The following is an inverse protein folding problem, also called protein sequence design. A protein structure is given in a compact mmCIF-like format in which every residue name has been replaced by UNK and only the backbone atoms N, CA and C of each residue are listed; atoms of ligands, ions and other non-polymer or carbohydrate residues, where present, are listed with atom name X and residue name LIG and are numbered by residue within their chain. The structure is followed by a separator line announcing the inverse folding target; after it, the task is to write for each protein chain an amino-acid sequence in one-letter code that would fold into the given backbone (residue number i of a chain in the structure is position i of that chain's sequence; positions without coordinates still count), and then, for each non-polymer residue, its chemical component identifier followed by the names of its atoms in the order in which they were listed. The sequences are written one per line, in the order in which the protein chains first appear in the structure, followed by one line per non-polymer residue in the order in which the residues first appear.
data_IF_061772391800
#
_entry.id   IF_061772391800
#
_cell.length_a   1.000
_cell.length_b   1.000
_cell.length_c   1.000
_cell.angle_alpha   90.00
_cell.angle_beta   90.00
_cell.angle_gamma   90.00
#
_symmetry.space_group_name_H-M   'P 1'
#
loop_
_entity.id
_entity.type
_entity.pdbx_description
1 polymer ?
#
# COMPACT_ATOMS: atom_id res chain seq x y z
N UNK A 1 16.04 -15.27 17.20
CA UNK A 1 15.51 -15.29 15.72
C UNK A 1 14.16 -14.16 15.80
N UNK A 2 13.51 -13.97 16.84
CA UNK A 2 12.29 -13.12 17.23
C UNK A 2 12.57 -12.17 16.94
N UNK A 3 13.72 -11.61 17.50
CA UNK A 3 14.42 -9.99 17.65
C UNK A 3 14.53 -9.29 16.76
N UNK A 4 14.81 -10.20 15.30
CA UNK A 4 15.33 -9.61 13.91
C UNK A 4 13.58 -9.47 13.81
N UNK A 5 12.75 -10.08 13.12
CA UNK A 5 11.45 -10.01 13.19
C UNK A 5 10.90 -8.74 13.59
N UNK A 6 10.93 -8.62 15.10
CA UNK A 6 10.67 -7.20 15.49
C UNK A 6 11.39 -6.02 14.66
N UNK A 7 12.69 -6.02 14.51
CA UNK A 7 13.52 -5.05 14.03
C UNK A 7 13.11 -4.74 12.55
N UNK A 8 12.57 -5.49 11.98
CA UNK A 8 11.82 -5.11 10.58
C UNK A 8 10.60 -4.83 10.63
N UNK A 9 9.66 -5.26 11.26
CA UNK A 9 8.41 -4.93 11.45
C UNK A 9 8.62 -2.92 11.48
N UNK A 10 9.51 -3.00 13.02
CA UNK A 10 9.44 -1.65 13.03
C UNK A 10 9.58 -0.70 12.15
N UNK A 11 10.78 -0.90 11.34
CA UNK A 11 11.11 -0.20 10.53
C UNK A 11 10.31 -0.59 8.97
N UNK A 12 9.33 -1.50 9.13
CA UNK A 12 8.49 -1.10 7.81
C UNK A 12 7.45 -0.66 8.60
N UNK A 13 6.93 -0.64 9.60
CA UNK A 13 6.14 0.64 9.88
C UNK A 13 6.73 1.74 10.31
N UNK A 14 7.99 2.22 10.56
CA UNK A 14 8.75 3.85 10.56
C UNK A 14 8.46 4.38 8.94
N UNK A 15 8.82 3.49 7.75
CA UNK A 15 8.57 4.17 6.35
C UNK A 15 7.36 4.93 6.16
N UNK A 16 6.48 4.84 7.15
CA UNK A 16 4.61 5.03 7.06
C UNK A 16 4.05 4.66 5.85
N UNK A 17 4.82 3.55 5.16
CA UNK A 17 4.10 3.06 4.02
C UNK A 17 3.35 1.55 4.76
N UNK A 18 1.30 1.51 4.33
CA UNK A 18 0.48 0.92 4.62
C UNK A 18 0.50 -0.48 3.90
N UNK A 19 0.93 -0.29 2.47
CA UNK A 19 0.61 -1.24 1.31
C UNK A 19 1.30 -2.64 1.88
N UNK A 20 2.60 -2.51 1.99
CA UNK A 20 3.12 -3.92 2.62
C UNK A 20 3.05 -4.25 3.95
N UNK A 21 2.60 -3.72 4.93
CA UNK A 21 2.19 -4.10 5.96
C UNK A 21 1.10 -4.93 6.38
N UNK A 22 -0.25 -4.18 5.54
CA UNK A 22 -1.81 -4.63 5.22
C UNK A 22 -1.26 -6.53 4.73
N UNK A 23 -0.60 -6.35 3.50
CA UNK A 23 -0.08 -7.29 2.70
C UNK A 23 0.04 -8.38 3.51
N UNK A 24 1.48 -7.85 4.61
CA UNK A 24 2.23 -9.28 5.47
C UNK A 24 0.81 -9.49 6.62
N UNK A 25 -0.54 -8.43 7.11
CA UNK A 25 -0.93 -9.06 7.59
C UNK A 25 -1.87 -9.78 6.86
N UNK A 26 -2.79 -9.37 5.74
CA UNK A 26 -3.60 -10.65 5.27
C UNK A 26 -2.80 -12.17 4.81
N UNK A 27 -1.58 -12.11 4.73
CA UNK A 27 -0.96 -13.40 4.31
C UNK A 27 -0.58 -13.76 5.40
N UNK A 28 -0.52 -14.04 7.01
CA UNK A 28 -0.21 -14.01 8.04
C UNK A 28 -1.49 -14.41 8.69
N UNK A 29 -2.66 -13.73 8.65
CA UNK A 29 -4.24 -14.34 8.79
C UNK A 29 -4.64 -15.50 7.84
N UNK A 30 -4.31 -15.64 6.58
CA UNK A 30 -4.65 -16.43 5.48
C UNK A 30 -3.64 -17.63 6.06
N UNK A 31 -2.57 -17.67 6.19
CA UNK A 31 -1.59 -19.15 6.73
C UNK A 31 -1.97 -19.50 7.72
N UNK A 32 -2.80 -18.41 9.36
CA UNK A 32 -2.48 -18.97 10.24
C UNK A 32 -3.97 -19.61 10.47
N UNK A 33 -5.37 -19.09 9.77
CA UNK A 33 -6.49 -20.32 9.17
C UNK A 33 -6.32 -21.41 8.83
N UNK A 34 -5.40 -21.43 7.59
CA UNK A 34 -4.76 -22.52 7.26
C UNK A 34 -4.10 -23.51 7.87
N UNK A 35 -3.10 -23.04 8.85
CA UNK A 35 -2.39 -24.03 9.91
C UNK A 35 -3.61 -24.57 10.97
N UNK A 36 -4.22 -23.88 11.27
CA UNK A 36 -4.64 -24.10 12.82
C UNK A 36 -6.04 -24.90 11.49
N UNK A 37 -6.52 -25.15 10.43
CA UNK A 37 -6.87 -25.70 9.91
C UNK A 37 -6.81 -27.54 9.67
N UNK A 38 -5.43 -27.29 9.18
CA UNK A 38 -4.96 -28.62 8.71
C UNK A 38 -3.92 -29.46 9.57
N UNK A 39 -3.35 -28.52 10.29
CA UNK A 39 -2.32 -29.36 11.09
C UNK A 39 -3.04 -30.26 12.43
N UNK A 40 -2.09 -30.78 12.82
CA UNK A 40 -2.16 -31.93 13.73
C UNK A 40 -2.49 -31.00 14.86
N UNK A 41 -3.39 -31.83 16.13
CA UNK A 41 -3.37 -31.32 17.52
C UNK A 41 -1.99 -31.16 18.38
N UNK A 42 -1.15 -31.85 17.97
CA UNK A 42 -0.23 -31.34 18.71
C UNK A 42 0.69 -30.04 17.81
N UNK A 43 0.58 -30.12 16.50
CA UNK A 43 0.93 -29.10 15.80
C UNK A 43 0.41 -27.83 16.45
N UNK A 44 -1.12 -27.87 16.42
CA UNK A 44 -1.58 -26.27 17.33
C UNK A 44 -1.10 -26.05 18.41
N UNK A 45 -0.84 -27.28 19.29
CA UNK A 45 -0.53 -26.69 20.42
C UNK A 45 0.99 -26.24 20.63
N UNK A 46 1.91 -26.36 19.99
CA UNK A 46 2.84 -25.91 20.30
C UNK A 46 3.09 -24.95 19.45
N UNK A 47 2.11 -24.39 18.30
CA UNK A 47 2.11 -23.37 17.42
C UNK A 47 1.20 -22.11 18.48
N UNK A 48 0.25 -22.44 19.43
CA UNK A 48 -0.52 -21.36 20.14
C UNK A 48 0.53 -20.22 20.40
N UNK A 49 1.28 -21.14 21.31
CA UNK A 49 2.20 -19.74 22.16
C UNK A 49 2.92 -19.19 21.56
N UNK A 50 3.74 -19.68 20.42
CA UNK A 50 4.34 -18.87 19.20
C UNK A 50 3.39 -17.59 18.55
N UNK A 51 2.49 -18.25 18.23
CA UNK A 51 1.28 -16.94 17.53
C UNK A 51 1.17 -15.79 18.54
N UNK A 52 0.73 -16.61 20.08
CA UNK A 52 0.79 -15.10 21.23
C UNK A 52 1.89 -14.84 21.34
N UNK A 53 2.99 -15.14 21.07
CA UNK A 53 4.17 -14.68 21.57
C UNK A 53 4.21 -13.74 19.94
N UNK A 54 3.98 -13.86 19.21
CA UNK A 54 4.34 -12.92 18.04
C UNK A 54 3.22 -11.89 17.97
N UNK A 55 2.12 -11.99 18.50
CA UNK A 55 0.66 -11.33 18.39
C UNK A 55 1.19 -9.99 19.95
N UNK A 56 1.90 -10.60 20.75
CA UNK A 56 2.53 -9.74 21.92
C UNK A 56 3.07 -9.02 20.86
N UNK A 57 4.46 -9.20 20.56
CA UNK A 57 5.64 -8.25 19.90
C UNK A 57 5.25 -7.34 19.10
N UNK A 58 4.13 -8.18 18.23
CA UNK A 58 3.53 -6.88 17.23
C UNK A 58 2.75 -5.81 17.74
N UNK A 59 2.16 -5.79 18.80
CA UNK A 59 1.18 -4.42 19.93
C UNK A 59 2.76 -3.90 20.24
N UNK A 60 3.95 -4.28 21.05
CA UNK A 60 4.83 -3.99 21.02
C UNK A 60 5.60 -2.88 20.51
N UNK A 61 6.08 -3.36 18.87
CA UNK A 61 6.10 -3.03 17.89
C UNK A 61 5.70 -1.73 17.77
N UNK A 62 4.06 -2.23 17.30
CA UNK A 62 3.46 -1.10 17.15
C UNK A 62 3.27 0.15 18.21
N UNK A 63 3.52 0.06 19.54
CA UNK A 63 3.18 1.23 20.34
C UNK A 63 4.76 1.52 20.71
N UNK A 64 6.10 1.06 20.09
CA UNK A 64 7.65 1.44 19.59
C UNK A 64 7.34 2.66 18.78
N UNK A 65 6.85 2.06 18.43
CA UNK A 65 6.78 3.07 16.71
C UNK A 65 5.63 4.25 16.65
N UNK A 66 4.75 4.39 17.09
CA UNK A 66 3.63 5.73 17.67
C UNK A 66 4.56 6.06 18.20
N UNK A 67 5.53 5.86 19.20
CA UNK A 67 5.86 6.82 19.99
C UNK A 67 7.46 7.39 19.42
N UNK A 68 8.36 6.46 18.62
CA UNK A 68 9.29 7.14 17.45
C UNK A 68 8.93 8.00 16.09
N UNK A 69 8.02 7.87 15.82
CA UNK A 69 7.30 8.58 15.07
C UNK A 69 6.83 9.28 15.54
N UNK A 70 6.28 10.16 16.67
CA UNK A 70 5.44 11.30 17.26
C UNK A 70 4.04 10.95 16.94
N UNK A 71 3.28 9.76 16.57
CA UNK A 71 2.29 9.31 16.48
C UNK A 71 1.89 9.87 14.67
N UNK A 72 2.94 10.24 13.99
CA UNK A 72 2.86 9.88 12.56
C UNK A 72 2.47 8.92 12.18
N UNK A 73 2.33 7.76 12.20
CA UNK A 73 1.98 6.47 12.22
C UNK A 73 0.68 6.39 12.72
N UNK A 74 0.30 6.91 13.56
CA UNK A 74 -1.36 6.73 14.04
C UNK A 74 -2.05 7.71 13.06
N UNK A 75 -1.39 8.91 12.41
CA UNK A 75 -2.07 9.71 11.53
C UNK A 75 -2.38 8.72 10.46
N UNK A 76 -1.04 7.91 9.50
CA UNK A 76 -1.39 7.33 8.32
C UNK A 76 -2.34 6.75 8.42
N UNK A 77 -2.23 5.76 9.11
CA UNK A 77 -2.94 4.47 9.80
C UNK A 77 -4.76 4.97 9.50
N UNK A 78 -4.93 6.44 10.00
CA UNK A 78 -6.24 6.59 10.07
C UNK A 78 -6.69 7.84 9.65
N UNK A 79 -5.99 7.77 8.18
CA UNK A 79 -6.55 8.73 6.96
C UNK A 79 -6.44 10.07 6.79
N UNK A 80 -5.25 10.31 8.13
CA UNK A 80 -5.10 12.06 8.51
C UNK A 80 -3.59 12.30 8.23
N UNK A 81 -4.16 13.92 7.69
CA UNK A 81 -2.47 13.92 6.88
C UNK A 81 -1.42 14.38 8.32
N UNK A 82 -0.34 14.86 7.91
CA UNK A 82 1.11 14.86 9.17
C UNK A 82 0.66 16.09 10.27
N UNK A 83 -0.67 17.00 9.79
CA UNK A 83 -0.87 17.70 11.04
C UNK A 83 -2.02 16.96 11.23
N UNK A 84 -2.83 15.96 11.19
CA UNK A 84 -4.02 15.43 12.76
C UNK A 84 -5.33 15.10 11.59
N UNK A 85 -5.38 16.01 10.40
CA UNK A 85 -6.39 16.01 9.58
C UNK A 85 -6.82 15.44 8.93
N UNK A 86 -8.47 14.44 9.22
CA UNK A 86 -8.76 13.79 8.25
C UNK A 86 -8.73 13.88 6.65
N UNK A 87 -8.28 13.11 6.14
CA UNK A 87 -8.28 13.31 4.56
C UNK A 87 -10.09 12.90 4.18
N UNK A 88 -10.08 13.38 3.11
CA UNK A 88 -11.08 13.20 2.73
C UNK A 88 -10.81 12.33 1.33
N UNK A 89 -9.63 11.93 0.60
CA UNK A 89 -9.07 11.12 -0.20
C UNK A 89 -8.21 9.71 0.59
N UNK A 90 -8.55 8.99 0.16
CA UNK A 90 -7.24 7.77 0.65
C UNK A 90 -6.71 7.73 -0.68
N UNK A 91 -6.74 7.99 -1.65
CA UNK A 91 -5.70 7.59 -2.59
C UNK A 91 -5.04 8.23 -2.75
N UNK A 92 -4.88 9.58 -2.21
CA UNK A 92 -3.95 10.76 -2.65
C UNK A 92 -3.67 10.98 -3.66
N UNK A 93 -5.17 11.61 -4.73
CA UNK A 93 -5.20 11.70 -5.95
C UNK A 93 -4.60 10.60 -7.02
N UNK A 94 -4.35 9.87 -6.58
CA UNK A 94 -4.26 8.63 -7.54
C UNK A 94 -5.31 8.08 -8.45
N UNK A 95 -6.54 8.41 -8.33
CA UNK A 95 -7.73 7.96 -8.86
C UNK A 95 -7.77 9.00 -9.92
N UNK A 96 -7.87 10.42 -9.42
CA UNK A 96 -7.74 11.56 -10.81
C UNK A 96 -7.07 11.52 -11.66
N UNK A 97 -5.50 10.91 -11.52
CA UNK A 97 -4.42 10.47 -12.30
C UNK A 97 -4.76 9.43 -13.38
N UNK A 98 -5.40 8.56 -12.27
CA UNK A 98 -5.59 7.23 -13.30
C UNK A 98 -7.15 7.36 -14.17
N UNK A 99 -7.83 8.38 -13.95
CA UNK A 99 -8.61 8.23 -14.64
C UNK A 99 -8.85 9.33 -15.76
N UNK A 100 -7.17 10.26 -15.56
CA UNK A 100 -6.97 11.20 -16.68
C UNK A 100 -6.45 10.39 -17.71
N UNK A 101 -5.36 8.89 -17.18
CA UNK A 101 -5.10 8.40 -18.30
C UNK A 101 -5.74 7.67 -18.72
N UNK A 102 -7.24 6.86 -18.04
CA UNK A 102 -8.05 6.02 -19.21
C UNK A 102 -8.55 7.18 -20.29
N UNK A 103 -8.70 8.59 -20.10
CA UNK A 103 -9.20 9.37 -20.60
C UNK A 103 -8.06 9.67 -21.85
N UNK A 104 -7.53 9.75 -21.66
CA UNK A 104 -6.29 10.14 -22.71
C UNK A 104 -6.08 8.50 -23.51
N UNK A 105 -6.86 7.56 -22.95
CA UNK A 105 -6.62 5.97 -24.11
C UNK A 105 -8.03 6.09 -24.96
N UNK A 106 -8.96 6.53 -24.10
CA UNK A 106 -10.40 6.57 -24.68
C UNK A 106 -10.15 7.82 -26.03
N UNK A 107 -9.37 8.87 -25.98
CA UNK A 107 -9.34 9.85 -27.09
C UNK A 107 -8.59 9.32 -27.93
N UNK A 108 -7.14 8.43 -27.53
CA UNK A 108 -6.27 8.14 -28.58
C UNK A 108 -6.14 6.30 -28.44
N UNK A 109 -7.30 5.15 -28.94
CA UNK A 109 -7.00 4.14 -27.85
C UNK A 109 -5.85 3.27 -29.17
N UNK A 110 -6.21 3.51 -30.38
CA UNK A 110 -4.67 2.58 -31.51
C UNK A 110 -3.39 3.30 -30.92
N UNK A 111 -3.05 4.66 -31.19
CA UNK A 111 -1.45 4.92 -31.33
C UNK A 111 -0.98 5.52 -29.87
N UNK A 112 -2.41 5.42 -28.70
CA UNK A 112 -1.55 6.41 -27.39
C UNK A 112 -1.48 8.12 -28.04
N UNK A 113 -1.49 8.78 -26.92
CA UNK A 113 -1.35 10.28 -26.78
C UNK A 113 1.06 10.53 -26.67
N UNK A 114 1.10 9.17 -27.17
CA UNK A 114 2.54 9.51 -27.20
C UNK A 114 3.96 9.84 -25.60
N UNK A 115 4.43 8.78 -25.49
CA UNK A 115 5.42 8.67 -24.80
C UNK A 115 5.74 10.01 -23.69
N UNK A 116 5.41 10.26 -22.53
CA UNK A 116 5.57 10.88 -21.35
C UNK A 116 4.64 11.80 -21.40
N UNK A 117 3.64 11.79 -22.69
CA UNK A 117 2.70 13.01 -22.52
C UNK A 117 1.61 13.38 -21.67
N UNK A 118 1.45 11.90 -21.26
CA UNK A 118 0.61 11.94 -19.66
C UNK A 118 0.53 13.19 -18.61
N UNK A 119 1.26 13.59 -18.41
CA UNK A 119 1.43 14.89 -17.48
C UNK A 119 1.22 15.97 -18.09
N UNK A 120 1.46 15.93 -19.34
CA UNK A 120 1.41 17.32 -20.65
C UNK A 120 -0.09 17.11 -20.68
N UNK A 121 -0.84 16.36 -21.21
CA UNK A 121 -2.26 15.96 -21.61
C UNK A 121 -3.36 16.54 -20.11
N UNK A 122 -2.62 16.03 -18.97
CA UNK A 122 -3.30 15.87 -17.62
C UNK A 122 -3.16 17.62 -17.19
N UNK A 123 -2.31 18.12 -17.53
CA UNK A 123 -1.61 20.01 -17.55
C UNK A 123 -2.95 20.44 -17.98
N UNK A 124 -3.26 20.49 -18.99
CA UNK A 124 -4.40 20.38 -20.35
C UNK A 124 -5.27 20.63 -19.87
N UNK A 125 -6.14 19.06 -19.21
CA UNK A 125 -7.29 18.84 -19.60
C UNK A 125 -7.49 19.25 -17.69
N UNK A 126 -6.87 19.31 -16.85
CA UNK A 126 -7.30 19.53 -15.48
C UNK A 126 -6.66 20.24 -14.54
N UNK A 127 -5.51 21.13 -15.32
CA UNK A 127 -4.60 21.59 -15.09
C UNK A 127 -3.66 21.32 -13.39
N UNK A 128 -3.89 20.26 -13.70
CA UNK A 128 -2.66 19.59 -12.52
C UNK A 128 -1.65 18.74 -13.38
N UNK A 129 -0.30 19.01 -12.53
CA UNK A 129 0.69 19.19 -13.22
C UNK A 129 1.42 17.84 -12.17
N UNK A 130 0.51 16.59 -12.60
CA UNK A 130 1.23 15.47 -12.00
C UNK A 130 1.54 14.49 -12.67
N UNK A 131 2.65 13.78 -12.41
CA UNK A 131 3.26 12.54 -12.46
C UNK A 131 2.41 11.22 -12.59
N UNK A 132 2.54 10.08 -13.55
CA UNK A 132 1.49 9.05 -13.52
C UNK A 132 2.01 8.33 -12.02
N UNK A 133 1.46 7.64 -11.44
CA UNK A 133 2.01 6.65 -10.20
C UNK A 133 1.46 5.20 -10.78
N UNK A 134 1.21 5.21 -11.63
CA UNK A 134 1.16 3.79 -12.15
C UNK A 134 1.35 3.74 -13.65
N UNK A 135 2.48 2.58 -13.79
CA UNK A 135 2.70 2.03 -15.15
C UNK A 135 1.96 1.87 -16.07
N UNK A 136 0.82 0.78 -15.75
CA UNK A 136 0.22 0.16 -16.24
C UNK A 136 -0.75 1.05 -16.97
N UNK A 137 -1.56 1.95 -16.14
CA UNK A 137 -2.38 3.14 -16.61
C UNK A 137 -1.39 4.25 -17.58
N UNK A 138 -0.17 4.74 -17.50
CA UNK A 138 0.75 5.17 -17.91
C UNK A 138 1.00 4.49 -19.36
N UNK A 139 1.56 3.23 -19.54
CA UNK A 139 1.25 3.10 -20.82
C UNK A 139 0.60 2.60 -21.69
N UNK A 140 -0.65 2.46 -21.44
CA UNK A 140 -1.71 2.02 -21.87
C UNK A 140 -2.19 3.61 -22.22
N UNK A 141 -2.37 4.74 -21.56
CA UNK A 141 -2.80 6.12 -21.86
C UNK A 141 -1.43 6.21 -23.24
N UNK A 142 -0.06 6.18 -22.82
CA UNK A 142 0.77 6.88 -23.81
C UNK A 142 0.92 5.97 -25.00
N UNK A 143 0.36 4.26 -25.25
CA UNK A 143 0.90 3.66 -26.38
C UNK A 143 -0.06 3.27 -27.28
N UNK A 144 -1.29 3.35 -26.25
CA UNK A 144 -2.54 3.01 -27.06
C UNK A 144 -2.58 1.42 -26.50
N UNK A 145 -3.08 0.42 -27.92
CA UNK A 145 -3.42 -0.79 -28.28
C UNK A 145 -1.80 -1.64 -28.34
N UNK A 146 -1.05 -0.99 -28.74
CA UNK A 146 0.30 -1.37 -28.74
C UNK A 146 1.03 -1.30 -28.13
N UNK A 147 0.97 -1.25 -26.39
CA UNK A 147 1.17 -1.69 -25.13
C UNK A 147 1.40 -2.94 -25.19
N UNK A 148 0.18 -3.83 -25.89
CA UNK A 148 -0.16 -5.16 -25.55
C UNK A 148 0.64 -6.32 -26.79
#
# INVERSE_FOLDING_TARGET
MYGVLAFFSFRALATLSRGGVFTAVFMSVFFMVSFFRYATPSAKAKGTAKVIAIGISAIAVWSITLIATNNMLYNKYTDRNASGKKQGDITTGRVEIAKTEFEAFEQNPIFGIGVGMGKFFRAKTEGIRAASHNEVTRLVSEHGLWVF
#
